data_IF_790895825583
#
_entry.id   IF_790895825583
#
_cell.length_a   1.000
_cell.length_b   1.000
_cell.length_c   1.000
_cell.angle_alpha   90.00
_cell.angle_beta   90.00
_cell.angle_gamma   90.00
#
_symmetry.space_group_name_H-M   'P 1'
#
loop_
_entity.id
_entity.type
_entity.pdbx_description
1 polymer ?
#
# COMPACT_ATOMS: atom_id res chain seq x y z
N UNK A 1 -19.09 -46.54 -10.89
CA UNK A 1 -19.05 -46.56 -9.18
C UNK A 1 -19.55 -45.04 -8.92
N UNK A 2 -20.82 -44.70 -8.32
CA UNK A 2 -20.79 -43.36 -8.61
C UNK A 2 -21.31 -43.22 -6.85
N UNK A 3 -20.19 -42.36 -6.28
CA UNK A 3 -20.49 -41.94 -5.01
C UNK A 3 -21.16 -40.74 -4.52
N UNK A 4 -22.83 -41.08 -3.37
CA UNK A 4 -23.52 -40.62 -3.36
C UNK A 4 -23.10 -39.31 -2.44
N UNK A 5 -22.44 -38.28 -2.24
CA UNK A 5 -22.63 -37.24 -0.93
C UNK A 5 -23.46 -37.28 -0.48
N UNK A 6 -23.71 -37.74 0.80
CA UNK A 6 -24.55 -37.62 1.80
C UNK A 6 -25.25 -36.00 2.00
N UNK A 7 -26.59 -36.04 1.72
CA UNK A 7 -27.17 -34.69 2.30
C UNK A 7 -26.60 -33.95 3.45
N UNK A 8 -26.55 -34.36 4.22
CA UNK A 8 -25.58 -33.27 5.14
C UNK A 8 -24.24 -32.79 5.16
N UNK A 9 -23.50 -33.11 3.97
CA UNK A 9 -22.26 -32.59 3.53
C UNK A 9 -22.75 -31.49 2.83
N UNK A 10 -24.03 -31.63 2.05
CA UNK A 10 -24.48 -29.83 1.44
C UNK A 10 -24.83 -29.16 2.34
N UNK A 11 -25.39 -29.55 3.35
CA UNK A 11 -26.07 -28.68 4.47
C UNK A 11 -25.10 -27.23 5.38
N UNK A 12 -24.18 -27.90 5.69
CA UNK A 12 -22.85 -27.50 5.97
C UNK A 12 -21.76 -26.75 5.20
N UNK A 13 -21.99 -27.27 3.89
CA UNK A 13 -21.45 -26.28 3.40
C UNK A 13 -22.36 -24.93 2.56
N UNK A 14 -23.65 -24.73 2.73
CA UNK A 14 -24.05 -23.36 2.44
C UNK A 14 -24.33 -22.90 3.71
N UNK A 15 -24.25 -23.00 4.89
CA UNK A 15 -24.08 -21.98 5.99
C UNK A 15 -23.13 -20.80 6.64
N UNK A 16 -21.78 -21.40 5.67
CA UNK A 16 -20.47 -20.92 5.78
C UNK A 16 -20.47 -19.55 4.14
N UNK A 17 -21.29 -19.82 3.71
CA UNK A 17 -21.24 -18.62 2.56
C UNK A 17 -22.57 -17.64 2.83
N UNK A 18 -22.48 -16.85 3.50
CA UNK A 18 -23.21 -15.51 3.61
C UNK A 18 -22.58 -14.35 3.77
N UNK A 19 -21.58 -13.87 2.39
CA UNK A 19 -20.70 -12.77 2.60
C UNK A 19 -21.55 -11.78 2.98
N UNK A 20 -21.65 -11.08 4.34
CA UNK A 20 -22.06 -10.15 4.10
C UNK A 20 -21.94 -8.71 3.18
N UNK A 21 -22.78 -8.03 2.50
CA UNK A 21 -22.53 -7.30 1.20
C UNK A 21 -21.73 -5.95 2.12
N UNK A 22 -20.58 -5.41 1.58
CA UNK A 22 -19.57 -4.57 1.72
C UNK A 22 -20.21 -3.46 2.78
N UNK A 23 -21.35 -3.25 2.09
CA UNK A 23 -22.00 -2.29 3.12
C UNK A 23 -22.20 -2.21 4.46
N UNK A 24 -22.73 -3.38 4.73
CA UNK A 24 -22.59 -3.80 6.67
C UNK A 24 -21.32 -4.04 6.53
N UNK A 25 -20.54 -3.85 6.42
CA UNK A 25 -18.72 -4.27 7.04
C UNK A 25 -18.71 -2.30 7.81
N UNK A 26 -19.28 -1.56 7.32
CA UNK A 26 -19.38 0.00 7.68
C UNK A 26 -19.24 0.53 9.18
N UNK A 27 -20.51 -0.79 9.67
CA UNK A 27 -20.43 -0.03 11.22
C UNK A 27 -19.78 -0.99 12.25
N UNK A 28 -18.81 0.08 12.96
CA UNK A 28 -17.96 -0.50 14.09
C UNK A 28 -16.57 0.29 13.87
N UNK A 29 -16.03 0.67 14.85
CA UNK A 29 -14.64 1.10 14.82
C UNK A 29 -13.63 0.65 13.70
N UNK A 30 -13.67 -0.98 13.41
CA UNK A 30 -13.20 -1.91 12.86
C UNK A 30 -12.75 -1.86 11.51
N UNK A 31 -11.88 -1.63 10.99
CA UNK A 31 -12.48 -1.93 9.73
C UNK A 31 -11.21 -3.37 9.22
N UNK A 32 -12.14 -3.97 8.47
CA UNK A 32 -11.05 -5.23 7.79
C UNK A 32 -10.26 -4.84 7.16
N UNK A 33 -9.24 -5.77 6.99
CA UNK A 33 -8.04 -5.63 5.52
C UNK A 33 -8.38 -6.03 4.73
N UNK A 34 -8.16 -4.52 3.59
CA UNK A 34 -8.63 -5.34 2.01
C UNK A 34 -8.89 -6.26 1.32
N UNK A 35 -10.12 -6.75 0.67
CA UNK A 35 -10.26 -7.68 -0.31
C UNK A 35 -9.35 -8.02 -0.65
N UNK A 36 -8.70 -9.30 -1.04
CA UNK A 36 -7.94 -9.56 -2.34
C UNK A 36 -8.92 -9.41 -3.30
N UNK A 37 -9.18 -8.44 -4.28
CA UNK A 37 -9.44 -8.42 -5.55
C UNK A 37 -8.63 -7.95 -6.89
N UNK A 38 -8.03 -8.81 -7.62
CA UNK A 38 -7.31 -8.67 -8.71
C UNK A 38 -7.79 -8.36 -9.60
N UNK A 39 -7.37 -7.78 -10.47
CA UNK A 39 -7.80 -7.49 -12.42
C UNK A 39 -7.65 -8.57 -12.88
N UNK A 40 -9.33 -8.78 -13.93
CA UNK A 40 -9.20 -10.00 -14.55
C UNK A 40 -8.12 -9.89 -15.81
N UNK A 41 -8.01 -11.00 -16.02
CA UNK A 41 -6.84 -11.00 -17.35
C UNK A 41 -8.21 -9.95 -18.78
N UNK A 42 -7.42 -9.30 -19.41
CA UNK A 42 -7.91 -8.88 -20.60
C UNK A 42 -7.05 -8.09 -21.32
N UNK A 43 -7.38 -7.10 -22.72
CA UNK A 43 -6.51 -6.53 -23.51
C UNK A 43 -6.62 -5.01 -22.65
N UNK A 44 -5.94 -4.38 -22.50
CA UNK A 44 -5.07 -3.31 -21.91
C UNK A 44 -4.04 -2.90 -22.09
N UNK A 45 -4.08 -1.13 -21.85
CA UNK A 45 -3.03 -0.85 -22.13
C UNK A 45 -1.76 -0.94 -20.74
N UNK A 46 -0.97 -1.57 -20.58
CA UNK A 46 -0.27 -1.33 -19.47
C UNK A 46 1.21 -0.23 -19.59
N UNK A 47 0.82 0.91 -18.46
CA UNK A 47 1.37 2.04 -18.36
C UNK A 47 2.68 1.78 -17.14
N UNK A 48 3.93 1.84 -17.18
CA UNK A 48 4.50 2.21 -16.36
C UNK A 48 4.59 3.22 -15.51
N UNK A 49 4.70 3.76 -14.52
CA UNK A 49 4.46 5.27 -14.13
C UNK A 49 5.30 5.11 -12.71
N UNK A 50 5.95 6.49 -11.62
CA UNK A 50 6.43 6.77 -10.83
C UNK A 50 6.17 7.79 -10.67
N UNK A 51 6.57 7.84 -9.19
CA UNK A 51 6.22 9.63 -8.47
C UNK A 51 7.37 10.16 -7.64
N UNK A 52 8.12 11.22 -8.19
CA UNK A 52 8.53 12.16 -6.96
C UNK A 52 7.62 12.83 -5.61
N UNK A 53 7.93 12.67 -4.86
CA UNK A 53 7.24 12.79 -3.73
C UNK A 53 7.69 14.59 -2.48
N UNK A 54 7.15 15.04 -1.57
CA UNK A 54 8.01 16.02 -0.75
C UNK A 54 8.89 14.97 0.22
N UNK A 55 8.29 13.76 0.61
CA UNK A 55 8.66 12.75 1.56
C UNK A 55 8.25 11.24 1.07
N UNK A 56 8.70 10.75 2.50
CA UNK A 56 8.00 9.22 2.25
C UNK A 56 6.94 8.74 2.83
N UNK A 57 5.89 9.69 3.21
CA UNK A 57 5.20 9.75 3.96
C UNK A 57 3.54 9.40 3.25
N UNK A 58 2.87 8.74 4.19
CA UNK A 58 1.57 8.05 3.19
C UNK A 58 0.52 9.78 2.92
N UNK A 59 0.48 10.77 3.09
CA UNK A 59 0.17 11.98 2.70
C UNK A 59 1.30 13.10 2.25
N UNK A 60 2.23 12.79 1.62
CA UNK A 60 2.81 14.33 0.85
C UNK A 60 2.05 14.27 -0.07
N UNK A 61 3.12 15.11 -1.00
CA UNK A 61 2.28 15.97 -2.03
C UNK A 61 3.67 15.69 -3.20
N UNK A 62 2.79 15.46 -4.32
CA UNK A 62 3.58 15.16 -5.80
C UNK A 62 4.60 16.47 -6.15
N UNK A 63 5.59 16.25 -6.62
CA UNK A 63 6.74 16.75 -6.66
C UNK A 63 6.83 16.49 -8.38
N UNK A 64 6.77 15.35 -9.09
CA UNK A 64 7.14 14.78 -10.55
C UNK A 64 6.24 13.51 -10.58
N UNK A 65 5.57 13.44 -11.81
CA UNK A 65 5.02 12.09 -12.19
C UNK A 65 5.29 11.93 -13.66
N UNK A 66 6.25 10.89 -13.95
CA UNK A 66 6.21 9.91 -14.60
C UNK A 66 5.89 8.95 -15.30
N UNK A 67 5.66 8.65 -16.53
CA UNK A 67 4.62 7.49 -17.00
C UNK A 67 5.43 6.92 -18.53
N UNK A 68 5.35 5.53 -18.57
CA UNK A 68 5.90 5.36 -20.19
C UNK A 68 4.94 3.96 -20.17
N UNK A 69 5.28 4.39 -21.68
CA UNK A 69 4.30 3.08 -22.68
C UNK A 69 5.03 3.06 -23.71
N UNK A 70 4.91 1.89 -24.24
CA UNK A 70 6.01 1.52 -25.46
C UNK A 70 5.01 2.16 -26.82
N UNK A 71 5.65 2.86 -28.07
CA UNK A 71 4.93 3.40 -28.62
C UNK A 71 4.13 5.17 -28.50
N UNK A 72 4.33 5.26 -27.08
CA UNK A 72 4.12 6.73 -26.68
C UNK A 72 5.38 7.37 -26.12
N UNK A 73 5.19 9.02 -26.37
CA UNK A 73 5.94 9.75 -25.77
C UNK A 73 5.80 9.29 -24.05
N UNK A 74 6.96 9.09 -23.63
CA UNK A 74 7.36 9.23 -21.99
C UNK A 74 6.51 10.58 -21.75
N UNK A 75 5.51 10.42 -20.70
CA UNK A 75 5.14 11.36 -19.75
C UNK A 75 6.00 11.73 -18.54
N UNK A 76 6.79 13.68 -18.47
CA UNK A 76 6.88 13.70 -17.60
C UNK A 76 6.80 15.32 -17.60
N UNK A 77 5.96 15.17 -16.06
CA UNK A 77 5.49 16.43 -15.70
C UNK A 77 6.04 16.73 -13.81
N UNK A 78 6.74 18.10 -14.03
CA UNK A 78 7.06 18.17 -12.49
C UNK A 78 5.59 19.47 -12.00
N UNK A 79 5.52 19.06 -10.93
CA UNK A 79 4.64 19.90 -10.24
C UNK A 79 5.04 20.87 -8.74
N UNK A 80 4.88 21.91 -8.58
CA UNK A 80 5.12 22.78 -7.96
C UNK A 80 4.44 22.49 -6.44
N UNK A 81 4.97 21.42 -5.47
CA UNK A 81 4.37 21.42 -4.44
C UNK A 81 4.17 21.98 -3.24
N UNK A 82 2.96 22.64 -2.36
CA UNK A 82 2.81 23.20 -1.34
C UNK A 82 3.51 23.43 -0.26
N UNK A 83 4.06 22.49 0.30
CA UNK A 83 4.72 22.05 1.48
C UNK A 83 6.32 22.37 0.66
N UNK A 84 7.36 22.14 1.60
CA UNK A 84 8.85 22.07 1.15
C UNK A 84 9.04 20.54 1.21
N UNK A 85 10.10 20.51 0.10
CA UNK A 85 10.48 19.07 0.48
C UNK A 85 11.29 18.86 0.69
N UNK A 86 11.57 17.52 1.88
CA UNK A 86 12.09 16.85 3.21
C UNK A 86 13.83 17.20 2.68
N UNK A 87 14.65 17.81 3.50
CA UNK A 87 16.03 17.78 2.68
C UNK A 87 16.60 16.23 2.17
N UNK A 88 16.28 15.01 2.98
CA UNK A 88 16.56 14.01 2.70
C UNK A 88 15.71 13.74 1.61
N UNK A 89 14.19 13.42 1.12
CA UNK A 89 13.88 13.49 -0.06
C UNK A 89 14.44 14.85 -1.51
N UNK A 90 14.88 15.18 -1.19
CA UNK A 90 15.55 16.50 -1.55
C UNK A 90 16.99 16.13 -2.61
N UNK A 91 17.56 15.27 -1.54
CA UNK A 91 18.80 14.71 -1.81
C UNK A 91 18.92 13.74 -2.61
N UNK A 92 17.70 13.00 -2.52
CA UNK A 92 17.53 11.83 -3.58
C UNK A 92 17.01 12.30 -4.87
N UNK A 93 15.89 13.03 -4.97
CA UNK A 93 15.00 13.28 -6.02
C UNK A 93 15.56 14.34 -6.61
N UNK A 94 16.91 14.87 -5.89
CA UNK A 94 17.26 15.91 -6.86
C UNK A 94 16.56 17.33 -7.01
N UNK A 95 15.43 17.62 -6.61
CA UNK A 95 14.10 18.62 -6.41
C UNK A 95 14.17 19.26 -5.19
N UNK A 96 14.28 20.70 -5.01
CA UNK A 96 13.71 21.58 -4.34
C UNK A 96 13.04 22.97 -4.17
N UNK A 97 12.49 23.35 -3.88
CA UNK A 97 11.66 24.42 -3.85
C UNK A 97 11.94 25.60 -3.06
N UNK A 98 12.50 26.79 -4.22
CA UNK A 98 13.09 27.71 -3.59
C UNK A 98 12.05 29.20 -4.02
N UNK A 99 12.68 30.36 -3.24
CA UNK A 99 11.96 31.30 -3.73
C UNK A 99 12.85 32.80 -4.94
N UNK A 100 12.34 32.35 -6.11
CA UNK A 100 13.01 33.15 -7.28
C UNK A 100 12.71 34.45 -7.26
N UNK A 101 12.80 35.59 -7.76
CA UNK A 101 12.23 37.13 -8.10
C UNK A 101 10.90 36.95 -7.20
N UNK A 102 10.85 36.68 -5.95
CA UNK A 102 9.37 36.57 -5.27
C UNK A 102 8.55 35.70 -5.12
N UNK A 103 8.76 34.53 -6.22
CA UNK A 103 7.62 33.70 -6.39
C UNK A 103 8.53 32.14 -5.70
N UNK A 104 7.43 31.50 -5.72
CA UNK A 104 7.82 29.80 -5.41
C UNK A 104 8.09 29.14 -6.82
N UNK A 105 9.50 28.41 -6.64
CA UNK A 105 9.79 27.90 -7.89
C UNK A 105 10.88 26.26 -7.56
N UNK A 106 10.24 25.62 -8.15
CA UNK A 106 10.88 24.25 -8.23
C UNK A 106 12.22 24.38 -9.21
N UNK A 107 13.63 23.98 -8.53
CA UNK A 107 14.84 24.02 -9.01
C UNK A 107 15.13 22.26 -8.98
N UNK A 108 16.14 21.84 -10.00
CA UNK A 108 16.68 20.61 -9.72
C UNK A 108 17.86 20.92 -9.30
N UNK A 109 18.44 20.55 -8.33
CA UNK A 109 19.40 20.80 -7.30
C UNK A 109 21.32 20.29 -7.97
N UNK A 110 21.03 19.64 -8.92
CA UNK A 110 21.93 19.52 -9.29
C UNK A 110 22.57 20.63 -10.54
N UNK A 111 21.62 20.79 -11.58
CA UNK A 111 21.79 21.51 -12.59
C UNK A 111 21.79 22.59 -12.17
N UNK A 112 20.89 22.89 -11.19
CA UNK A 112 20.53 24.31 -10.40
C UNK A 112 19.66 25.15 -11.49
N UNK A 113 19.12 24.54 -12.45
CA UNK A 113 17.68 25.12 -13.59
C UNK A 113 16.51 25.17 -12.69
N UNK A 114 15.66 26.05 -13.15
CA UNK A 114 14.59 26.15 -13.13
C UNK A 114 13.56 25.13 -13.53
N UNK A 115 12.55 24.55 -13.06
CA UNK A 115 12.34 23.71 -14.09
C UNK A 115 10.99 24.04 -14.24
N UNK A 116 10.52 24.20 -15.44
CA UNK A 116 8.84 24.26 -15.31
C UNK A 116 7.96 23.20 -14.62
N UNK A 117 7.47 23.91 -14.15
CA UNK A 117 6.41 23.05 -13.03
C UNK A 117 5.02 24.06 -13.02
N UNK A 118 3.67 22.90 -12.94
CA UNK A 118 2.58 23.70 -12.65
C UNK A 118 1.85 23.16 -11.60
N UNK A 119 0.66 23.24 -10.96
CA UNK A 119 -0.14 23.47 -10.13
C UNK A 119 -0.44 21.93 -10.33
N UNK A 120 -0.89 21.13 -8.99
CA UNK A 120 -1.26 19.63 -8.59
C UNK A 120 -2.41 19.45 -9.98
N UNK A 121 -3.42 20.12 -10.00
CA UNK A 121 -4.93 19.45 -10.54
C UNK A 121 -4.34 19.57 -11.95
N UNK A 122 -3.53 20.86 -12.52
CA UNK A 122 -3.23 20.98 -13.97
C UNK A 122 -2.42 19.15 -14.25
N UNK A 123 -1.27 19.43 -13.36
CA UNK A 123 -0.67 18.01 -13.96
C UNK A 123 -1.21 16.53 -13.59
N UNK A 124 -2.44 16.19 -12.88
CA UNK A 124 -2.97 15.23 -12.85
C UNK A 124 -4.16 15.21 -14.08
N UNK A 125 -4.66 16.75 -14.54
CA UNK A 125 -5.64 16.02 -15.82
C UNK A 125 -4.55 16.37 -16.76
N UNK A 126 -3.41 17.11 -17.03
CA UNK A 126 -2.61 16.40 -18.05
C UNK A 126 -2.04 15.20 -17.86
N UNK A 127 -2.01 14.26 -17.14
CA UNK A 127 -1.42 12.88 -16.91
C UNK A 127 -2.63 11.82 -17.69
N UNK A 128 -4.06 12.38 -17.06
CA UNK A 128 -4.96 11.99 -17.26
C UNK A 128 -5.76 11.71 -18.77
N UNK A 129 -5.04 13.40 -19.71
CA UNK A 129 -5.00 13.45 -21.39
C UNK A 129 -4.33 12.75 -21.60
N UNK A 130 -3.01 12.19 -21.30
CA UNK A 130 -1.95 11.31 -21.93
C UNK A 130 -2.43 9.99 -21.74
N UNK A 131 -2.61 9.62 -20.51
CA UNK A 131 -2.76 7.72 -19.91
C UNK A 131 -4.46 7.51 -21.43
N UNK A 132 -5.38 8.40 -21.53
CA UNK A 132 -6.34 8.45 -22.62
C UNK A 132 -6.03 8.48 -23.78
N UNK A 133 -5.34 9.00 -24.28
CA UNK A 133 -3.81 8.66 -25.41
C UNK A 133 -3.41 7.18 -25.29
N UNK A 134 -2.34 6.85 -24.52
CA UNK A 134 -2.02 5.74 -24.12
C UNK A 134 -2.86 4.16 -24.18
N UNK A 135 -3.94 4.95 -23.84
CA UNK A 135 -5.07 3.96 -23.56
C UNK A 135 -5.15 3.21 -25.04
N UNK A 136 -5.07 4.09 -26.00
CA UNK A 136 -5.78 3.88 -27.64
C UNK A 136 -6.90 3.35 -27.63
N UNK A 137 -6.99 1.68 -28.09
CA UNK A 137 -8.32 1.01 -28.12
C UNK A 137 -8.54 0.10 -27.56
N UNK A 138 -7.97 -0.08 -26.46
CA UNK A 138 -7.51 -1.03 -25.63
C UNK A 138 -8.69 -0.66 -24.54
N UNK A 139 -9.30 -1.68 -23.61
CA UNK A 139 -10.15 -1.83 -22.88
C UNK A 139 -10.06 -0.74 -21.40
N UNK A 140 -9.03 -0.71 -20.87
CA UNK A 140 -8.65 0.29 -19.99
C UNK A 140 -7.29 0.67 -19.72
N UNK A 141 -6.48 1.24 -18.96
CA UNK A 141 -5.43 1.32 -18.37
C UNK A 141 -4.92 0.63 -17.01
N UNK A 142 -3.87 -0.34 -17.08
CA UNK A 142 -3.19 -0.95 -15.94
C UNK A 142 -2.01 0.05 -15.58
N UNK A 143 -1.86 0.81 -14.52
CA UNK A 143 -0.97 1.38 -14.16
C UNK A 143 0.01 0.67 -12.96
N UNK A 144 1.53 0.18 -13.54
CA UNK A 144 2.44 -0.78 -12.73
C UNK A 144 3.81 0.37 -12.50
N UNK A 145 4.07 0.16 -10.61
CA UNK A 145 5.16 1.24 -10.51
C UNK A 145 5.72 -0.38 -9.69
N UNK A 146 7.31 0.08 -9.10
CA UNK A 146 8.06 -0.95 -8.12
C UNK A 146 7.92 -0.35 -7.04
N UNK A 147 7.27 -1.12 -6.11
CA UNK A 147 7.03 -0.16 -4.61
C UNK A 147 5.99 -0.09 -4.29
N UNK A 148 5.03 0.67 -5.03
CA UNK A 148 3.96 1.69 -5.26
C UNK A 148 3.09 1.13 -4.25
N UNK A 149 2.41 0.32 -3.94
CA UNK A 149 0.85 0.14 -2.90
C UNK A 149 1.72 0.78 -1.54
N UNK A 150 2.46 0.90 -1.05
CA UNK A 150 2.83 1.58 0.20
C UNK A 150 3.36 3.29 0.03
N UNK A 151 3.11 4.05 -1.02
CA UNK A 151 3.60 4.98 -1.46
C UNK A 151 2.71 5.90 -2.43
N UNK A 152 3.09 5.17 -3.63
CA UNK A 152 3.12 5.94 -4.93
C UNK A 152 0.77 5.95 -4.97
N UNK A 153 1.11 5.31 -4.80
CA UNK A 153 -0.86 4.68 -5.51
C UNK A 153 -1.58 5.71 -3.96
N UNK A 154 -1.14 5.26 -2.83
CA UNK A 154 -1.85 6.54 -1.72
C UNK A 154 -1.76 7.95 -1.88
N UNK A 155 -0.77 8.36 -2.62
CA UNK A 155 -0.32 10.00 -2.93
C UNK A 155 -0.99 10.32 -4.07
N UNK A 156 -1.03 9.19 -5.16
CA UNK A 156 -2.33 9.82 -6.39
C UNK A 156 -3.82 9.75 -6.12
N UNK A 157 -3.66 8.80 -5.47
CA UNK A 157 -5.50 8.55 -4.80
C UNK A 157 -5.79 9.73 -3.69
N UNK A 158 -4.91 10.29 -2.82
CA UNK A 158 -5.10 11.07 -2.03
C UNK A 158 -4.94 12.85 -3.62
N UNK A 159 -4.15 12.88 -3.76
CA UNK A 159 -4.15 14.00 -4.62
C UNK A 159 -4.95 13.92 -5.68
N UNK A 160 -5.87 12.55 -6.40
CA UNK A 160 -7.03 12.76 -6.93
C UNK A 160 -8.41 13.48 -6.31
N UNK A 161 -7.97 12.91 -5.10
CA UNK A 161 -9.27 13.29 -4.20
C UNK A 161 -9.57 14.47 -3.68
N UNK A 162 -8.36 15.52 -3.78
CA UNK A 162 -8.22 16.76 -2.81
C UNK A 162 -8.40 17.60 -4.37
N UNK A 163 -8.64 17.43 -5.79
CA UNK A 163 -9.08 17.49 -6.72
C UNK A 163 -10.08 16.83 -7.35
N UNK A 164 -11.43 16.42 -6.46
CA UNK A 164 -12.30 15.44 -6.89
C UNK A 164 -12.59 14.68 -8.30
N UNK A 165 -11.04 14.12 -8.46
CA UNK A 165 -10.52 13.92 -10.15
C UNK A 165 -11.09 12.27 -10.17
N UNK A 166 -11.50 11.55 -8.85
CA UNK A 166 -11.15 9.75 -8.84
C UNK A 166 -12.33 9.46 -9.42
N UNK A 167 -13.39 9.59 -10.12
CA UNK A 167 -14.56 9.06 -10.85
C UNK A 167 -14.12 9.03 -12.55
N UNK A 168 -13.77 10.53 -12.91
CA UNK A 168 -12.93 10.08 -14.18
C UNK A 168 -11.85 9.50 -14.47
N UNK A 169 -10.66 9.44 -13.52
CA UNK A 169 -9.77 8.81 -13.26
C UNK A 169 -9.90 7.31 -13.37
N UNK A 170 -11.10 6.96 -12.52
CA UNK A 170 -11.02 5.02 -12.28
C UNK A 170 -12.14 4.51 -13.78
N UNK A 171 -12.66 6.06 -14.45
CA UNK A 171 -13.15 5.31 -16.16
C UNK A 171 -12.20 5.04 -16.81
N UNK A 172 -10.86 5.43 -16.55
CA UNK A 172 -9.78 5.16 -17.58
C UNK A 172 -8.63 3.72 -16.85
N UNK A 173 -8.29 4.36 -16.15
CA UNK A 173 -7.70 3.25 -14.74
C UNK A 173 -7.84 2.38 -14.14
N UNK A 174 -8.13 1.31 -14.99
CA UNK A 174 -8.90 -0.29 -14.23
C UNK A 174 -8.23 -0.73 -13.28
N UNK A 175 -6.88 -0.41 -13.01
CA UNK A 175 -5.91 -1.32 -12.31
C UNK A 175 -4.78 -0.45 -12.15
N UNK A 176 -4.47 -0.86 -10.51
CA UNK A 176 -2.82 -0.84 -10.03
C UNK A 176 -2.24 -1.97 -9.63
N UNK A 177 -0.83 -1.92 -10.41
CA UNK A 177 0.01 -3.13 -10.05
C UNK A 177 1.26 -2.66 -9.22
N UNK A 178 1.62 -3.67 -8.61
CA UNK A 178 3.07 -3.55 -7.81
C UNK A 178 4.07 -4.31 -8.57
N UNK A 179 5.01 -4.19 -9.34
CA UNK A 179 6.10 -4.95 -9.65
C UNK A 179 7.01 -5.17 -8.37
N UNK A 180 7.26 -4.75 -7.41
CA UNK A 180 7.74 -6.12 -6.65
C UNK A 180 7.02 -7.05 -5.97
N UNK A 181 6.07 -7.08 -6.31
CA UNK A 181 5.04 -8.30 -5.87
C UNK A 181 5.94 -9.76 -6.24
N UNK A 182 5.89 -9.91 -7.76
CA UNK A 182 6.59 -11.05 -8.23
C UNK A 182 8.09 -11.34 -7.54
N UNK A 183 8.78 -10.11 -7.41
CA UNK A 183 10.10 -10.28 -6.96
C UNK A 183 10.14 -11.32 -5.82
N UNK A 184 9.57 -9.92 -4.85
CA UNK A 184 9.63 -10.59 -3.49
C UNK A 184 8.96 -12.01 -3.08
N UNK A 185 7.68 -12.34 -3.78
CA UNK A 185 6.59 -13.29 -3.17
C UNK A 185 7.19 -14.80 -4.04
N UNK A 186 7.52 -14.90 -5.49
CA UNK A 186 7.59 -15.17 -6.59
C UNK A 186 9.13 -15.86 -6.45
N UNK A 187 9.84 -14.73 -6.65
CA UNK A 187 11.61 -15.30 -6.74
C UNK A 187 12.28 -15.02 -5.54
N UNK A 188 11.41 -15.16 -4.33
CA UNK A 188 12.17 -14.80 -3.07
C UNK A 188 13.31 -15.53 -2.73
N UNK A 189 14.46 -15.08 -2.92
CA UNK A 189 15.92 -15.66 -2.26
C UNK A 189 16.88 -15.47 -3.82
N UNK A 190 16.11 -14.95 -4.74
CA UNK A 190 17.20 -15.41 -6.12
C UNK A 190 17.95 -14.31 -5.90
N UNK A 191 17.74 -12.90 -5.81
CA UNK A 191 18.12 -11.40 -5.62
C UNK A 191 17.92 -11.01 -3.92
N UNK A 192 19.33 -10.50 -3.77
CA UNK A 192 19.50 -9.95 -2.14
C UNK A 192 19.20 -8.86 -1.85
N UNK A 193 18.98 -7.81 -2.69
CA UNK A 193 17.96 -6.35 -2.35
C UNK A 193 17.22 -6.59 -3.82
N UNK A 194 15.67 -6.02 -3.40
CA UNK A 194 14.58 -5.82 -4.45
C UNK A 194 13.99 -4.50 -4.62
N UNK A 195 15.53 -3.37 -4.71
CA UNK A 195 15.18 -1.97 -5.33
C UNK A 195 15.07 -2.21 -6.78
N UNK A 196 14.58 -1.31 -7.16
CA UNK A 196 14.61 -1.01 -8.75
C UNK A 196 15.73 -1.34 -9.30
N UNK A 197 16.23 -0.48 -8.76
CA UNK A 197 17.88 -0.16 -9.35
C UNK A 197 19.08 -1.94 -9.25
N UNK A 198 18.63 -2.00 -8.04
CA UNK A 198 19.56 -3.37 -7.81
C UNK A 198 18.68 -4.94 -8.62
N UNK A 199 17.26 -4.59 -8.86
CA UNK A 199 17.08 -5.69 -9.76
C UNK A 199 17.37 -5.70 -11.47
N UNK A 200 17.09 -3.98 -11.76
CA UNK A 200 17.30 -3.73 -12.77
C UNK A 200 18.85 -4.15 -13.65
N UNK A 201 19.92 -3.64 -12.52
CA UNK A 201 21.07 -4.12 -12.89
C UNK A 201 21.35 -5.56 -12.88
N UNK A 202 20.94 -6.38 -12.14
CA UNK A 202 20.69 -7.96 -12.37
C UNK A 202 20.05 -8.70 -12.91
N UNK A 203 18.88 -7.88 -14.02
CA UNK A 203 18.38 -8.49 -14.95
C UNK A 203 18.68 -7.99 -16.36
N UNK A 204 18.27 -6.43 -16.59
CA UNK A 204 18.90 -6.02 -17.72
C UNK A 204 19.89 -5.61 -17.76
N UNK A 205 20.83 -4.74 -16.65
CA UNK A 205 22.53 -4.80 -17.09
C UNK A 205 22.31 -3.51 -16.11
N UNK A 206 23.64 -2.94 -15.84
CA UNK A 206 23.86 -1.46 -15.74
C UNK A 206 23.53 -0.10 -16.29
N UNK A 207 22.78 0.58 -15.33
CA UNK A 207 22.27 2.09 -15.87
C UNK A 207 22.63 2.58 -14.96
N UNK A 208 23.42 3.90 -15.93
CA UNK A 208 23.01 5.31 -15.13
C UNK A 208 22.14 5.46 -14.24
N UNK A 209 22.32 6.18 -12.76
CA UNK A 209 21.29 6.61 -11.79
C UNK A 209 20.48 7.73 -12.38
N UNK A 210 19.39 8.31 -12.33
CA UNK A 210 18.37 8.81 -12.72
C UNK A 210 17.37 8.83 -11.43
N UNK A 211 17.22 9.95 -10.88
CA UNK A 211 16.23 10.08 -9.25
C UNK A 211 14.79 11.01 -10.28
N UNK A 212 14.94 10.44 -11.19
CA UNK A 212 13.45 10.99 -11.60
C UNK A 212 12.38 10.08 -12.07
N UNK A 213 10.91 10.30 -12.18
CA UNK A 213 10.27 9.74 -11.47
C UNK A 213 9.91 8.99 -13.73
N UNK A 214 10.40 9.54 -14.21
CA UNK A 214 10.01 9.40 -15.56
C UNK A 214 10.52 8.01 -15.90
N UNK A 215 12.27 8.30 -16.02
CA UNK A 215 13.37 7.66 -16.21
C UNK A 215 13.06 6.03 -14.93
N UNK A 216 12.61 6.27 -13.93
CA UNK A 216 12.00 5.15 -13.46
C UNK A 216 10.80 4.25 -14.48
N UNK A 217 9.65 5.30 -14.03
CA UNK A 217 8.66 4.50 -15.09
C UNK A 217 8.85 3.55 -15.99
N UNK A 218 10.07 4.11 -16.97
CA UNK A 218 10.54 3.08 -18.16
C UNK A 218 11.54 2.14 -18.10
N UNK A 219 12.39 2.22 -16.35
CA UNK A 219 13.15 1.81 -16.10
C UNK A 219 12.16 -0.16 -15.54
N UNK A 220 11.36 0.67 -15.17
CA UNK A 220 10.26 -0.46 -14.24
C UNK A 220 9.80 -1.09 -15.80
N UNK A 221 9.29 -0.51 -16.61
CA UNK A 221 9.01 -1.58 -18.38
C UNK A 221 10.19 -2.45 -18.98
N UNK A 222 10.81 -2.04 -18.89
CA UNK A 222 12.14 -2.84 -19.41
C UNK A 222 12.42 -3.75 -18.37
N UNK A 223 12.39 -3.66 -16.56
CA UNK A 223 12.69 -4.58 -16.39
C UNK A 223 11.69 -5.93 -16.26
N UNK A 224 10.30 -5.36 -16.23
CA UNK A 224 9.50 -6.43 -16.44
C UNK A 224 9.47 -6.96 -17.62
N UNK A 225 9.62 -6.01 -18.68
CA UNK A 225 9.67 -7.07 -20.25
C UNK A 225 10.82 -7.99 -20.46
N UNK A 226 12.16 -7.62 -19.70
CA UNK A 226 12.89 -8.51 -19.97
C UNK A 226 12.72 -9.69 -18.81
N UNK A 227 12.12 -9.78 -17.36
CA UNK A 227 11.92 -10.73 -16.20
C UNK A 227 10.41 -11.31 -17.32
N UNK A 228 9.73 -10.71 -17.87
CA UNK A 228 8.21 -11.65 -18.18
C UNK A 228 7.75 -11.72 -19.40
N UNK A 229 8.66 -11.38 -20.77
CA UNK A 229 8.40 -11.07 -22.06
C UNK A 229 7.89 -10.24 -22.51
N UNK A 230 7.58 -9.82 -23.46
CA UNK A 230 6.67 -8.60 -24.54
C UNK A 230 5.95 -9.64 -25.58
N UNK A 231 5.06 -8.66 -25.44
CA UNK A 231 4.71 -7.78 -24.83
C UNK A 231 4.39 -7.83 -23.84
N UNK A 232 4.16 -6.61 -22.57
CA UNK A 232 4.01 -7.07 -21.37
C UNK A 232 2.10 -7.49 -21.36
N UNK A 233 1.59 -7.80 -20.61
CA UNK A 233 0.14 -8.12 -20.51
C UNK A 233 -0.11 -8.51 -19.16
N UNK A 234 -1.63 -8.23 -18.64
CA UNK A 234 -2.20 -8.90 -17.41
C UNK A 234 -2.77 -10.64 -18.04
N UNK A 235 -2.27 -11.19 -18.99
CA UNK A 235 -2.76 -12.78 -19.45
C UNK A 235 -1.19 -13.25 -18.56
N UNK A 236 -0.48 -12.47 -18.12
CA UNK A 236 1.14 -12.97 -17.60
C UNK A 236 0.36 -13.11 -16.14
N UNK A 237 0.24 -14.24 -15.66
CA UNK A 237 -0.36 -14.89 -14.10
C UNK A 237 0.36 -13.99 -13.09
N UNK A 238 1.70 -13.63 -12.91
CA UNK A 238 2.55 -13.16 -12.17
C UNK A 238 2.08 -11.72 -12.38
N UNK A 239 1.88 -11.03 -13.32
CA UNK A 239 1.51 -9.23 -13.06
C UNK A 239 0.03 -9.89 -12.89
N UNK A 240 -0.58 -10.33 -13.31
CA UNK A 240 -2.29 -10.21 -12.78
C UNK A 240 -2.20 -9.92 -11.15
N UNK A 241 -1.51 -11.21 -10.32
CA UNK A 241 -1.75 -11.51 -8.99
C UNK A 241 -1.35 -10.27 -8.32
N UNK A 242 -0.60 -9.50 -8.66
CA UNK A 242 -0.22 -8.21 -8.08
C UNK A 242 -0.92 -6.75 -8.67
N UNK A 243 -1.80 -7.02 -9.35
CA UNK A 243 -2.68 -5.95 -9.85
C UNK A 243 -4.32 -6.11 -9.19
N UNK A 244 -4.45 -5.05 -8.58
CA UNK A 244 -5.83 -4.30 -7.81
C UNK A 244 -6.97 -3.81 -8.78
N UNK A 245 -8.09 -3.60 -8.72
CA UNK A 245 -8.80 -2.70 -8.63
C UNK A 245 -9.25 -1.36 -8.22
N UNK A 246 -9.44 -0.36 -9.12
CA UNK A 246 -9.53 0.83 -8.19
C UNK A 246 -9.74 1.00 -6.94
N UNK A 247 -11.11 -0.18 -6.58
CA UNK A 247 -12.43 -0.30 -5.67
C UNK A 247 -11.12 -0.74 -4.63
N UNK A 248 -10.59 -2.16 -4.64
CA UNK A 248 -9.77 -2.66 -3.99
C UNK A 248 -8.67 -1.36 -3.18
N UNK A 249 -7.85 -0.64 -4.08
CA UNK A 249 -6.93 0.17 -3.76
C UNK A 249 -7.48 1.69 -3.25
N UNK A 250 -8.44 2.27 -3.46
CA UNK A 250 -9.36 3.09 -2.53
C UNK A 250 -9.51 2.37 -1.45
N UNK A 251 -9.99 1.29 -1.14
CA UNK A 251 -10.14 0.69 0.43
C UNK A 251 -9.67 0.58 1.31
N UNK A 252 -7.52 0.31 0.18
CA UNK A 252 -6.69 0.31 1.14
C UNK A 252 -6.22 1.47 1.37
N UNK A 253 -6.17 2.25 0.80
CA UNK A 253 -6.13 3.53 1.48
C UNK A 253 -6.51 4.09 2.50
N UNK A 254 -8.02 4.23 2.45
CA UNK A 254 -8.75 4.61 3.58
C UNK A 254 -8.24 3.90 4.86
N UNK A 255 -8.36 1.93 4.62
CA UNK A 255 -8.19 1.60 5.60
C UNK A 255 -6.59 1.99 7.01
N UNK A 256 -5.70 1.89 5.63
CA UNK A 256 -4.15 2.29 6.03
C UNK A 256 -3.97 3.51 6.70
N UNK A 257 -4.84 4.42 6.22
CA UNK A 257 -5.27 5.77 6.74
C UNK A 257 -5.56 5.78 8.72
N UNK A 258 -6.66 5.09 8.64
CA UNK A 258 -7.30 4.45 9.89
C UNK A 258 -5.93 3.64 10.95
N UNK A 259 -5.17 2.71 10.33
CA UNK A 259 -4.17 2.19 10.70
C UNK A 259 -2.98 3.04 11.26
N UNK A 260 -2.64 3.93 10.36
CA UNK A 260 -1.93 4.97 11.13
C UNK A 260 -2.79 5.99 12.12
N UNK A 261 -3.48 6.08 12.31
CA UNK A 261 -4.08 7.05 13.58
C UNK A 261 -4.12 5.94 14.31
N UNK A 262 -4.79 4.94 14.67
CA UNK A 262 -4.49 4.01 15.88
C UNK A 262 -3.05 3.16 15.75
N UNK A 263 -2.08 3.91 14.63
CA UNK A 263 -0.89 2.96 15.37
C UNK A 263 0.02 4.22 16.30
N UNK A 264 -0.55 5.35 16.24
CA UNK A 264 -0.09 6.31 17.12
C UNK A 264 -0.89 6.14 18.91
N UNK A 265 -1.99 5.65 18.68
CA UNK A 265 -2.53 5.64 20.47
C UNK A 265 -1.72 4.11 20.55
N UNK A 266 -0.93 2.99 19.64
CA UNK A 266 -0.33 2.06 20.31
C UNK A 266 0.89 2.26 20.88
N UNK A 267 0.84 3.62 20.67
CA UNK A 267 3.14 4.07 21.01
C UNK A 267 3.24 3.47 22.87
N UNK A 268 2.31 3.49 23.90
CA UNK A 268 2.30 3.02 25.28
C UNK A 268 2.61 1.46 24.78
N UNK A 269 2.02 0.59 24.50
CA UNK A 269 2.01 -0.47 23.65
C UNK A 269 3.92 -1.19 23.78
N UNK A 270 4.82 -0.48 23.38
CA UNK A 270 5.77 -0.50 22.75
C UNK A 270 6.89 -0.08 22.98
N UNK A 271 6.53 1.36 24.44
CA UNK A 271 7.42 2.51 24.84
C UNK A 271 8.89 1.27 25.50
N UNK A 272 8.35 0.21 26.14
CA UNK A 272 9.44 -0.54 26.66
C UNK A 272 10.69 -0.90 25.81
N UNK A 273 10.22 -1.28 24.53
CA UNK A 273 10.69 -2.12 23.50
C UNK A 273 11.82 -1.06 22.51
N UNK A 274 13.21 -0.90 22.92
CA UNK A 274 13.79 -0.36 22.43
C UNK A 274 14.54 -0.20 20.73
N UNK A 275 14.23 -1.86 20.23
CA UNK A 275 14.44 -1.76 18.81
C UNK A 275 13.31 -1.39 18.44
N UNK A 276 13.26 -0.05 17.42
CA UNK A 276 12.05 0.65 16.78
C UNK A 276 11.96 -0.38 15.53
N UNK A 277 12.17 -1.58 14.77
CA UNK A 277 11.86 -2.12 14.07
C UNK A 277 11.02 -3.31 14.12
N UNK A 278 11.08 -3.42 15.61
CA UNK A 278 10.67 -4.67 16.22
C UNK A 278 9.41 -3.80 16.75
N UNK A 279 9.25 -3.19 17.48
CA UNK A 279 8.04 -1.51 18.00
C UNK A 279 7.53 -1.74 17.10
N UNK A 280 7.74 -1.58 15.66
CA UNK A 280 7.06 -0.88 14.57
C UNK A 280 6.15 -1.97 14.41
N UNK A 281 6.72 -3.30 13.53
CA UNK A 281 5.99 -4.36 12.87
C UNK A 281 4.74 -4.99 14.28
N UNK A 282 5.60 -5.24 15.58
CA UNK A 282 4.30 -5.10 17.16
C UNK A 282 3.07 -4.51 16.52
N UNK A 283 3.01 -3.58 16.21
CA UNK A 283 2.03 -2.23 16.00
C UNK A 283 1.43 -3.31 14.95
N UNK A 284 1.85 -2.97 13.91
CA UNK A 284 1.35 -3.54 12.41
C UNK A 284 0.88 -4.95 12.39
N UNK A 285 1.09 -5.56 13.34
CA UNK A 285 0.91 -7.25 12.78
C UNK A 285 -0.52 -6.98 13.69
N UNK A 286 -0.47 -6.41 15.04
CA UNK A 286 -1.54 -6.39 15.86
C UNK A 286 -2.90 -5.93 15.07
N UNK A 287 -2.68 -4.40 14.64
CA UNK A 287 -3.63 -3.71 14.08
C UNK A 287 -3.93 -4.68 12.55
N UNK A 288 -3.42 -5.08 11.64
CA UNK A 288 -3.78 -5.75 10.92
C UNK A 288 -5.02 -7.14 11.18
N UNK A 289 -4.23 -7.66 12.31
CA UNK A 289 -5.49 -8.68 12.90
C UNK A 289 -6.74 -8.11 14.00
N UNK A 290 -6.76 -6.30 14.00
CA UNK A 290 -7.71 -5.97 14.39
C UNK A 290 -7.67 -5.49 16.05
N UNK A 291 -6.52 -5.81 16.34
CA UNK A 291 -6.37 -5.64 18.03
C UNK A 291 -5.18 -4.11 17.95
N UNK A 292 -6.40 -3.26 18.42
CA UNK A 292 -5.74 -1.72 18.62
C UNK A 292 -5.66 -1.51 20.56
N UNK A 293 -5.01 -0.74 20.90
CA UNK A 293 -4.47 -0.50 22.23
C UNK A 293 -6.29 -0.73 23.53
N UNK A 294 -7.35 -0.57 22.88
CA UNK A 294 -8.06 -0.13 23.60
C UNK A 294 -8.84 -1.77 23.77
N UNK A 295 -8.73 -2.64 22.39
CA UNK A 295 -9.47 -3.45 21.86
C UNK A 295 -8.45 -4.87 23.26
N UNK A 296 -6.59 -4.60 22.63
CA UNK A 296 -5.99 -5.62 23.84
C UNK A 296 -6.28 -5.16 25.01
N UNK A 297 -6.26 -3.75 25.61
CA UNK A 297 -6.71 -3.70 27.31
C UNK A 297 -7.58 -4.22 27.63
N UNK A 298 -8.75 -4.05 26.68
CA UNK A 298 -10.25 -5.04 27.40
C UNK A 298 -9.89 -6.62 27.48
N UNK A 299 -9.30 -7.18 25.86
CA UNK A 299 -9.21 -8.50 26.11
C UNK A 299 -8.35 -8.76 27.18
N UNK A 300 -6.94 -8.12 27.54
CA UNK A 300 -6.33 -8.92 28.67
C UNK A 300 -7.13 -8.84 30.23
N UNK A 301 -8.01 -7.88 30.46
CA UNK A 301 -8.79 -7.79 31.26
C UNK A 301 -9.49 -8.17 31.59
N UNK A 302 -10.47 -9.12 30.74
CA UNK A 302 -11.68 -9.45 30.91
C UNK A 302 -11.70 -11.62 30.55
N UNK A 303 -10.32 -11.87 29.91
CA UNK A 303 -9.56 -13.16 29.62
C UNK A 303 -8.93 -13.60 30.88
N UNK A 304 -8.06 -12.74 31.98
CA UNK A 304 -7.04 -13.21 32.73
C UNK A 304 -5.92 -13.08 31.34
N UNK A 305 -4.90 -13.31 31.44
CA UNK A 305 -2.82 -13.34 31.16
C UNK A 305 -3.35 -14.65 30.58
N UNK A 306 -3.49 -16.04 30.77
CA UNK A 306 -3.52 -17.17 30.44
C UNK A 306 -4.34 -17.06 28.97
N UNK A 307 -5.33 -16.87 29.11
CA UNK A 307 -6.22 -16.92 27.90
C UNK A 307 -6.15 -15.95 26.85
N UNK A 308 -5.34 -15.06 26.98
CA UNK A 308 -5.08 -13.65 26.52
C UNK A 308 -4.27 -14.41 26.15
N UNK A 309 -3.45 -14.75 26.45
CA UNK A 309 -1.89 -15.16 25.84
C UNK A 309 -2.23 -16.64 24.17
N UNK A 310 -3.19 -17.36 24.84
CA UNK A 310 -3.92 -18.51 23.81
C UNK A 310 -4.46 -17.59 23.14
N UNK A 311 -4.87 -16.95 23.19
CA UNK A 311 -5.85 -16.36 21.91
C UNK A 311 -5.18 -15.35 20.86
N UNK A 312 -4.15 -14.61 21.44
CA UNK A 312 -3.24 -13.81 20.91
C UNK A 312 -2.32 -14.79 20.34
N UNK A 313 -1.98 -15.53 20.51
CA UNK A 313 -0.71 -16.49 19.67
C UNK A 313 -1.68 -17.48 18.81
N UNK A 314 -2.89 -17.81 18.72
CA UNK A 314 -3.83 -18.25 18.17
C UNK A 314 -4.02 -17.30 16.89
N UNK A 315 -3.93 -16.47 17.26
CA UNK A 315 -5.16 -14.67 15.75
C UNK A 315 -3.18 -14.25 15.32
N UNK A 316 -2.22 -14.52 16.21
CA UNK A 316 -0.68 -14.44 15.44
C UNK A 316 -0.17 -15.59 14.37
N UNK A 317 -0.65 -16.46 14.81
CA UNK A 317 -0.22 -18.12 14.13
C UNK A 317 -0.83 -18.03 13.17
N UNK A 318 -2.34 -18.05 12.84
CA UNK A 318 -3.15 -17.87 11.84
C UNK A 318 -2.92 -16.63 10.72
N UNK A 319 -2.53 -15.89 11.04
CA UNK A 319 -2.00 -14.83 10.66
C UNK A 319 -1.21 -15.23 9.87
N UNK A 320 -0.13 -15.39 10.51
CA UNK A 320 1.19 -15.84 9.64
C UNK A 320 1.09 -16.58 8.67
N UNK A 321 0.66 -17.93 8.93
CA UNK A 321 0.17 -19.21 7.85
C UNK A 321 -0.97 -18.48 7.18
N UNK A 322 -1.42 -17.56 7.12
CA UNK A 322 -2.80 -17.21 5.98
C UNK A 322 -2.74 -15.79 5.61
N UNK A 323 -1.15 -14.91 6.51
CA UNK A 323 -0.92 -13.50 5.49
C UNK A 323 -0.56 -13.89 3.76
N UNK A 324 -1.23 -14.54 2.78
CA UNK A 324 -1.15 -14.42 1.79
C UNK A 324 -1.02 -13.22 0.89
N UNK A 325 -1.52 -12.63 1.18
CA UNK A 325 -2.56 -11.34 1.05
C UNK A 325 -0.73 -10.13 0.98
N UNK A 326 -0.26 -9.89 -0.28
CA UNK A 326 0.42 -8.42 -0.68
C UNK A 326 0.04 -7.35 0.06
N UNK A 327 -1.01 -6.85 0.35
CA UNK A 327 -1.88 -5.66 0.86
C UNK A 327 -1.69 -5.34 2.23
N UNK A 328 -1.07 -7.17 2.67
CA UNK A 328 -1.71 -6.98 4.74
C UNK A 328 0.07 -7.39 4.86
N UNK A 329 0.94 -7.57 4.04
CA UNK A 329 2.11 -8.20 4.42
C UNK A 329 2.86 -7.49 5.23
N UNK A 330 2.75 -8.24 6.32
CA UNK A 330 3.51 -7.39 7.67
C UNK A 330 4.63 -7.46 8.25
N UNK A 331 5.59 -7.72 9.00
CA UNK A 331 6.62 -7.34 9.39
C UNK A 331 7.27 -9.73 9.91
N UNK A 332 8.58 -9.50 9.64
CA UNK A 332 9.00 -10.74 9.69
C UNK A 332 9.00 -10.98 11.51
N UNK A 333 8.53 -9.77 11.58
CA UNK A 333 8.22 -10.75 13.50
C UNK A 333 7.51 -11.83 13.54
N UNK A 334 8.14 -12.80 14.53
CA UNK A 334 7.45 -14.46 14.71
C UNK A 334 6.81 -13.87 15.76
N UNK A 335 5.64 -14.58 15.72
CA UNK A 335 4.36 -14.52 17.02
C UNK A 335 4.82 -14.35 17.72
N UNK A 336 5.46 -14.75 19.18
CA UNK A 336 6.18 -15.35 20.13
C UNK A 336 6.38 -13.92 20.70
N UNK A 337 7.61 -13.18 20.23
CA UNK A 337 8.50 -11.98 20.43
C UNK A 337 7.10 -11.05 19.89
N UNK A 338 6.57 -11.40 19.06
CA UNK A 338 4.88 -10.11 19.36
C UNK A 338 3.94 -10.54 21.08
N UNK A 339 3.49 -11.54 21.05
CA UNK A 339 3.00 -11.91 22.46
C UNK A 339 3.55 -11.42 23.48
N UNK A 340 5.06 -11.93 23.58
CA UNK A 340 6.31 -11.45 25.04
C UNK A 340 6.14 -9.75 24.66
N UNK A 341 6.20 -9.28 23.65
CA UNK A 341 6.66 -7.39 23.98
C UNK A 341 5.04 -7.28 24.12
N UNK A 342 3.57 -7.93 23.98
CA UNK A 342 2.43 -7.09 24.65
C UNK A 342 2.04 -7.90 26.08
N UNK A 343 2.89 -8.87 26.30
CA UNK A 343 2.63 -9.38 27.84
C UNK A 343 3.70 -8.85 28.69
N UNK A 344 4.66 -8.23 28.14
CA UNK A 344 5.65 -7.43 29.31
C UNK A 344 5.18 -6.05 29.31
N UNK A 345 4.20 -5.36 28.66
CA UNK A 345 3.40 -4.09 28.63
C UNK A 345 2.74 -4.16 29.73
N UNK A 346 1.36 -5.03 29.79
CA UNK A 346 0.91 -5.39 30.58
C UNK A 346 0.98 -5.79 32.12
N UNK A 347 1.92 -6.56 32.17
CA UNK A 347 2.95 -6.88 33.30
C UNK A 347 3.50 -5.60 33.59
N UNK A 348 4.06 -4.82 33.44
CA UNK A 348 4.80 -3.41 33.55
C UNK A 348 3.33 -2.99 34.07
N UNK A 349 2.09 -2.27 33.42
CA UNK A 349 0.92 -1.99 34.20
C UNK A 349 0.48 -2.11 35.47
N UNK A 350 0.42 -3.77 35.66
CA UNK A 350 -0.11 -4.78 36.48
C UNK A 350 0.95 -3.72 37.97
N UNK A 351 1.91 -3.64 38.00
CA UNK A 351 2.99 -3.00 38.97
C UNK A 351 2.30 -1.33 39.56
N UNK A 352 1.60 -1.25 38.30
CA UNK A 352 0.66 0.34 39.08
C UNK A 352 -0.77 0.42 38.15
N UNK A 353 -1.50 -0.13 38.99
CA UNK A 353 -2.85 -0.28 39.04
C UNK A 353 -3.15 0.45 37.90
N UNK A 354 -4.15 0.00 36.80
CA UNK A 354 -4.69 0.33 35.77
C UNK A 354 -6.14 1.07 36.15
N UNK A 355 -6.11 2.35 35.81
CA UNK A 355 -7.70 2.34 35.84
C UNK A 355 -8.57 2.07 34.26
N UNK A 356 -10.15 1.91 34.95
CA UNK A 356 -11.21 1.10 33.88
C UNK A 356 -11.40 2.10 32.79
N UNK A 357 -10.63 1.85 31.85
CA UNK A 357 -11.91 2.90 30.77
C UNK A 357 -12.39 1.77 30.08
N UNK A 358 -13.86 1.90 29.96
CA UNK A 358 -14.70 1.20 29.35
C UNK A 358 -14.38 1.40 27.71
N UNK A 359 -15.31 0.62 27.01
CA UNK A 359 -15.29 1.06 25.87
C UNK A 359 -16.69 1.36 25.17
N UNK A 360 -16.72 2.84 24.73
CA UNK A 360 -18.28 2.93 24.36
C UNK A 360 -18.62 2.13 23.06
N UNK A 361 -19.40 0.94 23.67
CA UNK A 361 -20.20 0.64 22.53
C UNK A 361 -21.60 0.55 22.49
N UNK A 362 -21.96 1.77 21.65
CA UNK A 362 -23.32 2.12 21.93
C UNK A 362 -23.80 1.03 20.50
N UNK A 363 -24.59 -0.28 21.03
CA UNK A 363 -24.94 -1.31 20.41
C UNK A 363 -26.90 -0.24 20.31
N UNK A 364 -27.18 0.17 19.21
CA UNK A 364 -28.57 0.44 19.18
C UNK A 364 -28.56 -1.27 18.47
N UNK A 365 -29.77 -1.67 19.56
CA UNK A 365 -30.85 -3.04 19.22
C UNK A 365 -32.21 -2.10 18.31
N UNK A 366 -32.50 -1.76 17.36
CA UNK A 366 -33.30 -1.88 16.27
C UNK A 366 -34.67 -3.18 17.10
N UNK A 367 -35.38 -2.34 17.56
CA UNK A 367 -36.47 -3.21 17.85
C UNK A 367 -37.55 -3.51 16.75
#
# INVERSE_FOLDING_TARGET
MGGRISREQLVTSRRLRKEPSLRKKMNGDFMFPPPEETIRPGDYAIVTWDLETTDRHFDDLICQIGAFCPGHNTFNQYVLPTKVINHEAAGKIHLQVVVHEGRRVLIDTVTRQILESVEEQLALQRFMGWLYSAKGNHAGVVLISHSTIKLDVPVLLQALARHKLEAKFFELVIGFGDSFGPFSMEMRGQFPVLSLQSLYTAIVGPRAEQHDAASDAEAVYRLLETAFGSPLSLNIPQLQRYCYTPRVMAYYVEWKRRLIEKAKQMKPLVAHITNWKVAGGIKWDLLTIGYDYSTLTFRYQTLGEERFVAELRYQMHWKKQNDICYLTHTSEIDAETIVQGVLQHFRNLGAERMPLQQPVYQYQVAN
#
